data_IF_024984131083
#
_entry.id   IF_024984131083
#
_cell.length_a   1.000
_cell.length_b   1.000
_cell.length_c   1.000
_cell.angle_alpha   90.00
_cell.angle_beta   90.00
_cell.angle_gamma   90.00
#
_symmetry.space_group_name_H-M   'P 1'
#
loop_
_entity.id
_entity.type
_entity.pdbx_description
1 polymer ?
#
# COMPACT_ATOMS: atom_id res chain seq x y z
N UNK A 1 -8.02 -50.68 -12.23
CA UNK A 1 -6.63 -49.63 -12.90
C UNK A 1 -7.90 -48.53 -13.80
N UNK A 2 -7.32 -47.13 -13.11
CA UNK A 2 -8.21 -46.28 -13.83
C UNK A 2 -8.63 -44.90 -12.68
N UNK A 3 -7.32 -44.32 -13.15
CA UNK A 3 -7.12 -43.54 -11.83
C UNK A 3 -8.21 -41.99 -11.46
N UNK A 4 -8.15 -41.69 -10.02
CA UNK A 4 -9.52 -40.65 -9.84
C UNK A 4 -8.90 -39.12 -10.07
N UNK A 5 -9.38 -38.51 -10.70
CA UNK A 5 -8.57 -37.45 -10.97
C UNK A 5 -9.56 -36.07 -9.71
N UNK A 6 -9.16 -36.15 -8.40
CA UNK A 6 -8.93 -35.74 -7.68
C UNK A 6 -8.55 -33.95 -8.01
N UNK A 7 -9.54 -33.04 -7.92
CA UNK A 7 -9.56 -31.71 -8.00
C UNK A 7 -9.16 -31.07 -6.86
N UNK A 8 -7.43 -30.72 -7.63
CA UNK A 8 -7.14 -30.19 -6.58
C UNK A 8 -7.40 -28.39 -6.75
N UNK A 9 -8.58 -27.98 -5.78
CA UNK A 9 -9.10 -26.78 -5.20
C UNK A 9 -7.51 -26.12 -4.56
N UNK A 10 -6.97 -26.05 -5.24
CA UNK A 10 -5.79 -24.73 -4.10
C UNK A 10 -6.93 -23.55 -4.23
N UNK A 11 -7.12 -23.74 -2.64
CA UNK A 11 -8.02 -22.20 -1.93
C UNK A 11 -6.61 -21.65 -1.38
N UNK A 12 -7.11 -20.26 -2.28
CA UNK A 12 -5.92 -18.81 -1.79
C UNK A 12 -6.45 -19.01 -0.62
N UNK A 13 -5.19 -19.01 0.50
CA UNK A 13 -5.48 -18.09 1.32
C UNK A 13 -6.04 -16.98 1.60
N UNK A 14 -7.01 -16.93 2.22
CA UNK A 14 -8.05 -15.38 2.43
C UNK A 14 -7.09 -15.35 3.96
N UNK A 15 -6.23 -14.23 2.99
CA UNK A 15 -5.51 -12.89 4.41
C UNK A 15 -6.37 -12.00 4.48
N UNK A 16 -7.91 -12.72 5.53
CA UNK A 16 -8.72 -11.62 6.20
C UNK A 16 -7.70 -10.59 7.32
N UNK A 17 -8.01 -9.78 6.46
CA UNK A 17 -6.47 -8.66 8.15
C UNK A 17 -7.57 -9.11 9.22
N UNK A 18 -7.11 -9.60 10.05
CA UNK A 18 -7.44 -9.27 12.04
C UNK A 18 -7.25 -7.86 12.00
N UNK A 19 -8.52 -7.29 12.72
CA UNK A 19 -8.27 -6.43 13.49
C UNK A 19 -6.76 -5.48 13.90
N UNK A 20 -6.94 -4.63 13.74
CA UNK A 20 -5.69 -3.60 13.74
C UNK A 20 -5.43 -3.68 15.49
N UNK A 21 -4.11 -4.59 15.77
CA UNK A 21 -3.36 -4.60 16.68
C UNK A 21 -2.56 -3.30 17.18
N UNK A 22 -3.41 -2.20 16.85
CA UNK A 22 -2.44 -0.58 16.34
C UNK A 22 -1.19 -0.37 17.78
N UNK A 23 -0.18 -1.75 18.52
CA UNK A 23 1.23 -1.66 19.10
C UNK A 23 1.85 -1.87 18.60
N UNK A 24 3.04 -1.17 18.52
CA UNK A 24 4.12 -1.51 17.77
C UNK A 24 4.34 -1.00 16.47
N UNK A 25 5.11 -0.25 16.07
CA UNK A 25 5.32 -0.16 14.96
C UNK A 25 6.80 -0.58 14.74
N UNK A 26 6.77 -2.02 14.49
CA UNK A 26 8.26 -2.59 14.10
C UNK A 26 9.14 -2.07 13.90
N UNK A 27 10.44 -2.13 14.39
CA UNK A 27 12.15 -1.56 13.86
C UNK A 27 12.19 -2.24 12.61
N UNK A 28 12.73 -2.36 11.16
CA UNK A 28 13.21 -3.41 10.66
C UNK A 28 14.65 -3.38 11.53
N UNK A 29 15.39 -4.81 10.49
CA UNK A 29 16.27 -5.09 11.56
C UNK A 29 17.31 -4.96 10.21
N UNK A 30 18.79 -4.56 10.35
CA UNK A 30 19.51 -4.36 8.85
C UNK A 30 19.16 -5.18 8.09
N UNK A 31 19.59 -6.49 8.56
CA UNK A 31 19.21 -7.66 7.60
C UNK A 31 17.97 -7.65 6.35
N UNK A 32 16.99 -6.71 7.75
CA UNK A 32 15.12 -7.02 6.25
C UNK A 32 15.60 -5.32 5.63
N UNK A 33 16.35 -4.31 6.53
CA UNK A 33 16.61 -3.02 5.14
C UNK A 33 17.54 -4.08 4.22
N UNK A 34 18.54 -4.36 4.29
CA UNK A 34 19.50 -4.87 3.13
C UNK A 34 18.42 -5.40 2.02
N UNK A 35 17.61 -6.57 2.59
CA UNK A 35 16.49 -7.19 1.73
C UNK A 35 15.78 -6.24 0.91
N UNK A 36 15.32 -5.42 1.88
CA UNK A 36 14.46 -4.53 0.74
C UNK A 36 15.29 -4.07 0.09
N UNK A 37 15.83 -2.75 0.08
CA UNK A 37 16.93 -2.58 -0.77
C UNK A 37 17.29 -3.02 -1.78
N UNK A 38 17.75 -4.15 -1.79
CA UNK A 38 17.98 -5.27 -2.97
C UNK A 38 17.24 -5.88 -3.77
N UNK A 39 16.03 -6.07 -3.38
CA UNK A 39 15.01 -6.71 -3.55
C UNK A 39 14.27 -4.81 -4.91
N UNK A 40 13.93 -4.32 -3.96
CA UNK A 40 13.96 -2.88 -4.94
C UNK A 40 14.41 -2.28 -6.02
N UNK A 41 15.80 -2.46 -5.97
CA UNK A 41 16.93 -2.38 -6.86
C UNK A 41 16.67 -3.57 -8.23
N UNK A 42 16.41 -4.57 -7.65
CA UNK A 42 16.02 -5.44 -9.22
C UNK A 42 14.31 -5.35 -9.63
N UNK A 43 13.87 -4.14 -9.25
CA UNK A 43 12.27 -4.36 -9.57
C UNK A 43 12.55 -2.31 -9.99
N UNK A 44 13.58 -1.42 -10.01
CA UNK A 44 13.53 -0.10 -10.59
C UNK A 44 12.83 -0.36 -12.26
N UNK A 45 13.77 -1.36 -12.96
CA UNK A 45 13.09 -1.20 -14.11
C UNK A 45 11.49 -1.84 -14.71
N UNK A 46 11.06 -2.51 -13.62
CA UNK A 46 9.23 -3.32 -14.04
C UNK A 46 8.39 -2.09 -13.38
N UNK A 47 9.59 -1.10 -12.46
CA UNK A 47 8.35 -0.37 -11.43
C UNK A 47 6.87 0.14 -11.65
N UNK A 48 7.12 1.07 -13.31
CA UNK A 48 5.62 1.30 -13.56
C UNK A 48 4.59 -0.04 -13.92
N UNK A 49 4.90 -0.70 -14.53
CA UNK A 49 3.84 -2.18 -14.60
C UNK A 49 3.64 -2.61 -13.23
N UNK A 50 4.29 -2.82 -11.94
CA UNK A 50 4.10 -3.35 -10.77
C UNK A 50 2.60 -2.45 -10.19
N UNK A 51 3.30 -1.10 -10.22
CA UNK A 51 2.18 0.13 -9.98
C UNK A 51 0.79 -0.20 -10.55
N UNK A 52 0.82 -0.48 -11.70
CA UNK A 52 -0.21 -0.70 -12.56
C UNK A 52 -0.75 -2.35 -12.17
N UNK A 53 -0.03 -2.97 -12.37
CA UNK A 53 -0.53 -4.21 -11.67
C UNK A 53 -1.37 -4.34 -10.39
N UNK A 54 -0.72 -3.27 -9.35
CA UNK A 54 -1.21 -3.06 -8.00
C UNK A 54 -2.36 -2.86 -7.99
N UNK A 55 -2.80 -1.86 -8.45
CA UNK A 55 -3.96 -1.22 -9.09
C UNK A 55 -5.04 -1.76 -9.43
N UNK A 56 -4.88 -2.40 -10.40
CA UNK A 56 -5.84 -2.95 -11.32
C UNK A 56 -6.56 -4.45 -10.17
N UNK A 57 -5.53 -4.74 -9.92
CA UNK A 57 -5.45 -5.87 -9.11
C UNK A 57 -6.55 -6.00 -7.56
N UNK A 58 -6.29 -4.21 -6.91
CA UNK A 58 -6.83 -4.03 -5.69
C UNK A 58 -8.35 -3.12 -6.33
N UNK A 59 -8.09 -3.09 -7.53
CA UNK A 59 -9.72 -2.46 -8.12
C UNK A 59 -10.52 -3.83 -8.40
N UNK A 60 -10.05 -5.01 -8.64
CA UNK A 60 -10.49 -6.23 -9.79
C UNK A 60 -11.28 -6.61 -8.24
N UNK A 61 -10.48 -6.49 -6.93
CA UNK A 61 -10.89 -7.21 -5.79
C UNK A 61 -11.46 -6.93 -4.97
N UNK A 62 -11.83 -5.08 -5.22
CA UNK A 62 -12.87 -4.37 -4.56
C UNK A 62 -13.03 -2.96 -5.52
N UNK A 63 -14.31 -3.45 -6.03
CA UNK A 63 -14.65 -2.58 -7.26
C UNK A 63 -15.03 -0.59 -6.52
N UNK A 64 -15.37 -0.80 -5.66
CA UNK A 64 -16.03 0.18 -4.99
C UNK A 64 -15.01 1.03 -4.05
N UNK A 65 -13.11 0.98 -4.36
CA UNK A 65 -12.04 1.73 -4.58
C UNK A 65 -12.14 2.29 -5.55
N UNK A 66 -12.42 2.36 -6.59
CA UNK A 66 -12.54 3.29 -8.45
C UNK A 66 -13.05 4.32 -7.71
N UNK A 67 -14.66 4.42 -7.02
CA UNK A 67 -15.24 5.55 -6.80
C UNK A 67 -14.40 6.81 -5.47
N UNK A 68 -13.22 6.31 -5.36
CA UNK A 68 -12.25 7.04 -4.03
C UNK A 68 -11.41 8.10 -5.04
N UNK A 69 -11.40 7.64 -6.41
CA UNK A 69 -10.04 8.20 -7.41
C UNK A 69 -11.20 8.60 -8.31
N UNK A 70 -11.10 9.93 -7.75
CA UNK A 70 -12.17 11.16 -8.78
C UNK A 70 -12.25 11.03 -10.49
N UNK A 71 -10.85 10.86 -10.91
CA UNK A 71 -10.40 10.64 -12.22
C UNK A 71 -10.68 9.14 -12.92
N UNK A 72 -11.16 8.50 -11.86
CA UNK A 72 -11.08 6.84 -12.40
C UNK A 72 -12.74 6.69 -12.15
N UNK A 73 -13.30 7.04 -11.02
CA UNK A 73 -14.92 7.45 -11.25
C UNK A 73 -15.91 6.71 -12.53
N UNK A 74 -16.71 5.41 -12.18
CA UNK A 74 -17.47 5.35 -13.73
C UNK A 74 -17.02 4.56 -14.54
N UNK A 75 -15.05 5.02 -14.89
CA UNK A 75 -14.57 4.18 -15.51
C UNK A 75 -14.51 2.38 -15.35
N UNK A 76 -14.49 1.47 -16.50
CA UNK A 76 -14.85 0.07 -16.77
C UNK A 76 -12.80 -0.40 -16.18
N UNK A 77 -12.48 -1.11 -15.38
CA UNK A 77 -11.16 -1.65 -15.06
C UNK A 77 -10.76 -1.90 -15.58
N UNK A 78 -11.69 -3.25 -16.82
CA UNK A 78 -10.50 -3.26 -17.90
C UNK A 78 -9.97 -2.74 -18.73
N UNK A 79 -10.07 -1.51 -18.82
CA UNK A 79 -9.77 -0.01 -19.54
C UNK A 79 -8.62 0.57 -18.57
N UNK A 80 -8.52 0.22 -17.59
CA UNK A 80 -7.63 0.71 -16.91
C UNK A 80 -6.02 0.47 -17.20
N UNK A 81 -5.47 -1.05 -17.11
CA UNK A 81 -4.20 -1.10 -17.71
C UNK A 81 -3.30 -0.53 -18.52
N UNK A 82 -3.76 -0.50 -19.79
CA UNK A 82 -3.93 0.69 -20.43
C UNK A 82 -3.45 2.30 -20.13
N UNK A 83 -4.41 2.65 -19.29
CA UNK A 83 -4.55 4.05 -18.75
C UNK A 83 -3.59 4.78 -18.42
N UNK A 84 -3.31 6.05 -19.35
CA UNK A 84 -2.19 6.78 -19.01
C UNK A 84 -2.21 7.30 -17.46
N UNK A 85 -3.85 8.01 -17.42
CA UNK A 85 -3.44 8.64 -15.94
C UNK A 85 -3.43 7.96 -14.83
N UNK A 86 -3.98 6.31 -14.84
CA UNK A 86 -3.70 5.21 -14.08
C UNK A 86 -2.17 4.99 -13.73
N UNK A 87 -1.09 4.99 -14.81
CA UNK A 87 0.00 5.39 -14.69
C UNK A 87 0.53 6.17 -14.59
N UNK A 88 0.23 7.67 -13.99
CA UNK A 88 1.37 8.58 -13.87
C UNK A 88 0.62 8.58 -12.14
N UNK A 89 -0.40 7.78 -12.03
CA UNK A 89 -0.84 7.64 -10.41
C UNK A 89 -0.29 6.84 -9.38
N UNK A 90 0.19 5.33 -10.30
CA UNK A 90 0.71 4.56 -9.92
C UNK A 90 2.28 4.67 -9.85
N UNK A 91 2.99 5.39 -10.76
CA UNK A 91 4.22 6.21 -10.59
C UNK A 91 4.40 6.89 -9.57
N UNK A 92 3.64 7.77 -8.85
CA UNK A 92 3.62 8.89 -7.75
C UNK A 92 3.90 7.91 -6.69
N UNK A 93 2.66 6.49 -6.43
CA UNK A 93 3.06 6.04 -5.41
C UNK A 93 4.47 4.94 -5.64
N UNK A 94 4.73 4.83 -6.37
CA UNK A 94 6.57 3.92 -6.11
C UNK A 94 6.97 5.20 -6.07
N UNK A 95 7.19 6.22 -6.56
CA UNK A 95 8.56 7.13 -6.08
C UNK A 95 8.21 7.12 -4.60
N UNK A 96 6.89 7.23 -3.94
CA UNK A 96 6.80 7.35 -2.65
C UNK A 96 7.42 6.06 -1.61
N UNK A 97 7.14 4.96 -2.33
CA UNK A 97 7.65 3.46 -2.00
C UNK A 97 8.82 4.07 -2.30
N UNK A 98 9.79 4.65 -3.42
CA UNK A 98 11.39 4.88 -3.38
C UNK A 98 11.45 5.98 -2.37
N UNK A 99 11.22 6.72 -2.00
CA UNK A 99 11.63 7.38 -1.12
C UNK A 99 11.54 7.20 0.54
N UNK A 100 10.91 5.89 0.75
CA UNK A 100 10.91 5.60 1.99
C UNK A 100 11.98 4.34 2.04
N UNK A 101 12.03 3.91 0.68
CA UNK A 101 13.93 2.76 1.09
C UNK A 101 14.85 3.68 1.40
N UNK A 102 14.79 4.70 0.53
CA UNK A 102 15.93 5.24 0.45
C UNK A 102 16.06 6.31 2.03
N UNK A 103 15.03 6.27 2.63
CA UNK A 103 14.79 7.03 4.18
C UNK A 103 14.76 5.75 4.73
N UNK A 104 15.13 4.50 4.67
CA UNK A 104 14.77 3.24 5.76
C UNK A 104 15.49 3.17 7.37
N UNK A 105 16.72 3.57 6.56
CA UNK A 105 17.93 3.80 8.06
C UNK A 105 17.99 5.05 8.63
N UNK A 106 16.45 5.96 7.89
CA UNK A 106 16.68 7.34 8.99
C UNK A 106 14.67 7.43 9.72
N UNK A 107 15.09 6.57 10.94
CA UNK A 107 13.65 6.17 11.32
C UNK A 107 12.77 7.78 11.75
N UNK A 108 13.66 8.69 11.91
CA UNK A 108 12.72 10.42 11.87
C UNK A 108 12.30 10.62 10.61
N UNK A 109 12.88 10.74 9.70
CA UNK A 109 12.79 11.56 8.56
C UNK A 109 11.90 10.29 7.58
N UNK A 110 11.65 9.28 7.87
CA UNK A 110 10.77 8.31 7.22
C UNK A 110 9.59 8.06 7.86
N UNK A 111 9.19 8.81 9.03
CA UNK A 111 8.46 8.92 10.12
C UNK A 111 7.45 10.34 9.68
N UNK A 112 8.24 10.90 9.58
CA UNK A 112 7.94 12.18 8.84
C UNK A 112 7.14 12.16 7.74
N UNK A 113 7.97 11.76 6.39
CA UNK A 113 7.64 12.03 5.16
C UNK A 113 6.48 10.68 5.17
N UNK A 114 6.00 9.73 6.24
CA UNK A 114 5.10 9.07 5.79
C UNK A 114 3.72 9.78 6.78
N UNK A 115 3.86 10.41 7.37
CA UNK A 115 2.94 11.45 8.16
C UNK A 115 2.43 12.36 7.51
N UNK A 116 3.10 13.03 6.42
CA UNK A 116 2.80 14.36 5.50
C UNK A 116 2.07 13.46 4.80
N UNK A 117 2.37 11.99 4.14
CA UNK A 117 1.68 11.20 3.07
C UNK A 117 0.80 11.05 3.54
N UNK A 118 0.25 10.34 4.88
CA UNK A 118 -1.21 10.55 5.24
C UNK A 118 -1.84 11.54 5.60
N UNK A 119 -1.50 12.46 6.12
CA UNK A 119 -2.66 13.91 5.36
C UNK A 119 -3.22 14.01 4.46
N UNK A 120 -2.00 14.33 3.50
CA UNK A 120 -2.57 14.42 2.10
C UNK A 120 -3.72 13.19 2.03
N UNK A 121 -3.63 12.10 2.37
CA UNK A 121 -4.66 10.76 1.96
C UNK A 121 -5.97 11.28 2.55
N UNK A 122 -5.37 12.01 4.22
CA UNK A 122 -7.32 12.24 4.49
C UNK A 122 -7.94 13.71 4.41
N UNK A 123 -6.95 14.60 3.23
CA UNK A 123 -7.54 15.38 2.21
C UNK A 123 -8.37 15.11 1.21
N UNK A 124 -7.76 13.87 0.49
CA UNK A 124 -8.35 12.91 -0.60
C UNK A 124 -9.65 12.03 0.10
N UNK A 125 -9.64 12.32 0.91
CA UNK A 125 -11.24 11.32 2.01
C UNK A 125 -10.59 9.94 1.98
N UNK A 126 -9.54 9.36 1.52
CA UNK A 126 -9.41 7.88 1.63
C UNK A 126 -9.20 7.35 3.17
N UNK A 127 -10.58 6.28 2.95
CA UNK A 127 -10.49 5.94 4.41
C UNK A 127 -9.35 5.17 5.02
N UNK A 128 -8.73 5.13 5.80
CA UNK A 128 -7.55 4.88 6.55
C UNK A 128 -7.66 2.83 5.99
N UNK A 129 -8.72 2.05 6.36
CA UNK A 129 -8.84 0.95 5.97
C UNK A 129 -8.59 0.90 4.95
N UNK A 130 -8.48 1.84 3.55
CA UNK A 130 -8.09 1.38 2.65
C UNK A 130 -6.28 1.15 2.67
N UNK A 131 -5.56 1.58 2.85
CA UNK A 131 -4.18 2.31 3.03
C UNK A 131 -3.49 0.53 3.47
N UNK A 132 -4.03 -0.33 4.25
CA UNK A 132 -3.69 -1.63 4.34
C UNK A 132 -3.83 -2.78 3.30
N UNK A 133 -5.60 -2.44 2.32
CA UNK A 133 -5.39 -2.87 1.19
C UNK A 133 -4.61 -3.24 -0.12
N UNK A 134 -4.12 -1.83 -0.23
CA UNK A 134 -2.82 -1.93 -1.50
C UNK A 134 -1.69 -3.07 -1.25
N UNK A 135 -1.28 -3.28 0.30
CA UNK A 135 -0.03 -4.15 0.57
C UNK A 135 0.02 -5.26 0.15
N UNK A 136 -1.23 -6.67 0.30
CA UNK A 136 -1.17 -7.90 -0.81
C UNK A 136 -1.00 -7.72 -2.38
N UNK A 137 -1.65 -6.87 -3.09
CA UNK A 137 -1.67 -6.11 -4.22
C UNK A 137 -0.64 -5.72 -4.57
N UNK A 138 0.52 -5.20 -4.01
CA UNK A 138 1.67 -4.78 -3.80
C UNK A 138 2.44 -5.70 -4.04
N UNK A 139 2.62 -7.09 -3.57
CA UNK A 139 3.53 -8.02 -2.76
C UNK A 139 3.42 -9.14 -3.79
N UNK A 140 1.53 -9.41 -4.37
CA UNK A 140 1.63 -9.91 -5.53
C UNK A 140 1.97 -9.57 -7.04
N UNK A 141 2.29 -8.56 -7.22
CA UNK A 141 2.53 -7.66 -8.15
C UNK A 141 3.93 -7.58 -8.35
N UNK A 142 4.92 -8.03 -7.38
CA UNK A 142 6.32 -7.92 -7.44
C UNK A 142 7.07 -9.35 -7.70
N UNK A 143 6.20 -10.04 -6.93
CA UNK A 143 6.57 -11.45 -6.91
C UNK A 143 6.87 -12.13 -8.24
N UNK A 144 6.30 -12.06 -9.70
CA UNK A 144 6.36 -12.38 -10.71
C UNK A 144 7.97 -11.96 -11.09
N UNK A 145 8.25 -11.01 -10.60
CA UNK A 145 9.93 -10.41 -11.35
C UNK A 145 10.97 -10.90 -10.14
N UNK A 146 10.38 -11.43 -9.16
CA UNK A 146 11.60 -12.15 -8.31
C UNK A 146 11.29 -13.53 -7.62
N UNK A 147 10.63 -14.32 -8.37
CA UNK A 147 10.69 -15.59 -8.16
C UNK A 147 11.22 -15.89 -7.92
N UNK A 148 12.57 -16.72 -8.71
CA UNK A 148 13.87 -16.83 -8.34
C UNK A 148 14.42 -16.85 -7.30
N UNK A 149 14.20 -16.02 -6.39
CA UNK A 149 14.75 -15.87 -5.39
C UNK A 149 13.40 -15.31 -4.19
N UNK A 150 12.29 -15.42 -4.69
CA UNK A 150 11.30 -15.14 -3.25
C UNK A 150 11.47 -16.15 -1.84
N UNK A 151 11.55 -15.71 -0.84
CA UNK A 151 12.11 -16.18 0.84
C UNK A 151 10.57 -15.43 1.37
N UNK A 152 9.98 -16.62 2.39
CA UNK A 152 9.58 -16.10 4.02
C UNK A 152 9.68 -14.86 4.42
N UNK A 153 11.75 -14.73 3.97
CA UNK A 153 12.37 -13.73 4.58
C UNK A 153 12.04 -12.15 3.78
N UNK A 154 11.79 -12.69 2.70
CA UNK A 154 11.48 -11.52 1.60
C UNK A 154 10.11 -10.64 2.16
N UNK A 155 9.28 -12.04 2.21
CA UNK A 155 7.48 -11.58 2.43
C UNK A 155 7.41 -10.73 4.06
N UNK A 156 8.07 -11.37 4.57
CA UNK A 156 8.47 -10.52 6.18
C UNK A 156 9.02 -9.34 5.96
N UNK A 157 9.90 -9.23 5.83
CA UNK A 157 10.48 -7.48 5.53
C UNK A 157 9.58 -6.81 4.92
N UNK A 158 8.73 -6.90 3.47
CA UNK A 158 8.28 -6.36 3.08
C UNK A 158 6.93 -5.68 4.04
N UNK A 159 6.45 -6.71 5.03
CA UNK A 159 5.16 -7.12 5.59
C UNK A 159 5.53 -6.33 6.79
N UNK A 160 6.95 -6.06 7.04
CA UNK A 160 7.42 -5.39 8.64
C UNK A 160 7.47 -3.61 7.81
N UNK A 161 7.58 -3.29 6.52
CA UNK A 161 7.95 -2.20 6.17
C UNK A 161 6.56 -1.48 5.95
N UNK A 162 5.58 -2.13 5.27
CA UNK A 162 4.21 -1.97 4.77
C UNK A 162 3.14 -1.30 6.26
N UNK A 163 3.92 -2.33 7.48
CA UNK A 163 2.94 -1.98 8.41
C UNK A 163 3.41 -0.82 9.42
N UNK A 164 4.68 -0.51 9.11
CA UNK A 164 5.57 0.76 9.64
C UNK A 164 4.90 2.14 8.54
N UNK A 165 4.86 1.61 7.65
CA UNK A 165 4.07 2.61 6.75
C UNK A 165 2.42 2.68 6.70
N UNK A 166 2.06 2.09 7.16
CA UNK A 166 0.21 2.15 7.55
C UNK A 166 0.80 2.76 8.85
N UNK A 167 1.11 2.69 9.63
CA UNK A 167 1.26 3.12 11.15
C UNK A 167 1.34 4.75 11.16
N UNK A 168 2.25 4.97 10.30
CA UNK A 168 2.75 6.69 10.48
C UNK A 168 1.61 7.30 9.57
N UNK A 169 1.34 6.29 8.25
CA UNK A 169 0.43 7.33 7.59
C UNK A 169 -1.56 7.33 8.03
N UNK A 170 -1.40 6.46 8.98
CA UNK A 170 -2.57 6.04 10.17
C UNK A 170 -2.70 7.72 10.95
N UNK A 171 -1.48 7.74 11.34
CA UNK A 171 -1.11 8.84 12.12
C UNK A 171 -1.74 10.13 11.89
N UNK A 172 -1.06 10.31 10.38
CA UNK A 172 -0.87 11.69 9.57
C UNK A 172 -2.75 11.64 9.33
N UNK A 173 -3.56 10.70 8.90
CA UNK A 173 -4.75 10.69 8.52
C UNK A 173 -5.81 11.48 9.63
N UNK A 174 -5.15 10.70 10.91
CA UNK A 174 -5.83 10.99 12.54
C UNK A 174 -5.59 12.49 12.83
N UNK A 175 -4.46 13.22 12.37
CA UNK A 175 -3.98 14.55 12.95
C UNK A 175 -4.97 15.32 12.39
N UNK A 176 -5.20 14.77 11.12
CA UNK A 176 -6.13 16.17 10.50
C UNK A 176 -7.21 16.09 10.67
N UNK A 177 -8.13 14.70 11.11
CA UNK A 177 -9.30 15.10 12.27
C UNK A 177 -9.03 15.67 13.46
N UNK A 178 -8.20 16.18 14.09
CA UNK A 178 -7.94 16.65 15.41
C UNK A 178 -7.92 18.26 15.00
N UNK A 179 -7.31 18.80 14.22
CA UNK A 179 -7.06 20.22 13.84
C UNK A 179 -8.36 20.88 13.15
N UNK A 180 -9.16 19.80 12.17
CA UNK A 180 -10.55 20.09 11.80
C UNK A 180 -11.41 20.39 13.13
N UNK A 181 -11.31 19.45 14.05
CA UNK A 181 -12.44 19.35 15.36
C UNK A 181 -11.93 20.31 16.29
N UNK A 182 -11.13 21.56 16.33
CA UNK A 182 -10.44 22.19 17.13
C UNK A 182 -10.86 23.42 16.44
N UNK A 183 -11.09 23.45 14.73
CA UNK A 183 -11.46 24.91 14.31
C UNK A 183 -12.78 25.03 14.21
N UNK A 184 -13.68 23.74 13.92
CA UNK A 184 -14.71 23.77 13.64
C UNK A 184 -15.67 24.25 15.66
N UNK A 185 -14.86 24.13 16.44
CA UNK A 185 -15.60 24.07 17.68
C UNK A 185 -14.81 25.78 18.28
N UNK A 186 -14.51 26.86 17.38
CA UNK A 186 -14.31 27.75 17.70
C UNK A 186 -15.01 28.51 16.97
N UNK A 187 -16.35 28.33 15.40
CA UNK A 187 -17.13 28.91 14.87
C UNK A 187 -18.33 28.98 15.69
N UNK A 188 -19.06 28.79 16.51
CA UNK A 188 -20.25 28.60 17.27
C UNK A 188 -20.54 29.43 18.28
N UNK A 189 -19.58 30.35 18.52
CA UNK A 189 -19.45 31.34 19.89
C UNK A 189 -19.26 32.86 19.37
N UNK A 190 -20.11 33.18 18.21
CA UNK A 190 -21.04 34.39 17.97
C UNK A 190 -21.43 34.76 17.10
N UNK A 191 -23.23 34.24 17.72
CA UNK A 191 -24.60 34.69 17.26
C UNK A 191 -25.26 34.76 18.60
#
# INVERSE_FOLDING_TARGET
MGCSCEKLQLRTPCIIGNKADTKFAGTLTEAQIAIIKQNWHALEVHIANVGVITYVSMFESKPELIEVFEKFKGRDIGDLQSNGLLRQHALKVMATIDKCISRIDEPKNLATLLIETGVMHNTYKVPPEFIQIIFPHFLNAIKPYIEDYWSEDIANSWTTLFRIMTYYMEIGMNKGVLDVTLTSSHAERES
#
